data_IF_289792668013
#
_entry.id   IF_289792668013
#
_cell.length_a   1.000
_cell.length_b   1.000
_cell.length_c   1.000
_cell.angle_alpha   90.00
_cell.angle_beta   90.00
_cell.angle_gamma   90.00
#
_symmetry.space_group_name_H-M   'P 1'
#
loop_
_entity.id
_entity.type
_entity.pdbx_description
1 polymer ?
#
# COMPACT_ATOMS: atom_id res chain seq x y z
N UNK A 1 4.02 20.79 -31.89
CA UNK A 1 4.92 21.35 -31.23
C UNK A 1 5.20 19.99 -30.17
N UNK A 2 5.81 19.22 -30.07
CA UNK A 2 6.58 18.44 -28.83
C UNK A 2 6.75 19.18 -27.90
N UNK A 3 6.31 19.66 -26.84
CA UNK A 3 6.60 20.39 -25.50
C UNK A 3 7.78 19.70 -24.89
N UNK A 4 7.83 19.07 -24.76
CA UNK A 4 8.60 18.57 -23.56
C UNK A 4 10.30 17.87 -23.95
N UNK A 5 10.13 16.69 -24.76
CA UNK A 5 10.95 16.07 -25.12
C UNK A 5 11.88 15.63 -26.04
N UNK A 6 11.79 17.05 -27.09
CA UNK A 6 13.12 17.11 -27.88
C UNK A 6 13.50 18.66 -27.90
N UNK A 7 13.72 18.86 -26.57
CA UNK A 7 14.20 20.40 -26.02
C UNK A 7 15.94 20.01 -24.87
N UNK A 8 16.49 20.35 -24.95
CA UNK A 8 17.33 20.57 -23.85
C UNK A 8 17.08 20.90 -22.78
N UNK A 9 17.65 20.09 -21.61
CA UNK A 9 16.87 20.61 -20.03
C UNK A 9 16.42 21.55 -19.61
N UNK A 10 17.34 22.91 -20.15
CA UNK A 10 17.57 24.26 -20.10
C UNK A 10 16.08 24.68 -20.58
N UNK A 11 16.01 24.48 -21.97
CA UNK A 11 14.58 24.82 -22.53
C UNK A 11 13.32 24.70 -21.94
N UNK A 12 13.18 22.89 -22.13
CA UNK A 12 12.27 22.16 -20.86
C UNK A 12 12.33 22.98 -19.80
N UNK A 13 12.97 22.93 -18.81
CA UNK A 13 12.78 24.00 -17.57
C UNK A 13 12.55 25.25 -17.63
N UNK A 14 13.04 25.62 -18.97
CA UNK A 14 12.02 27.55 -19.24
C UNK A 14 10.89 27.29 -19.65
N UNK A 15 10.43 26.34 -19.91
CA UNK A 15 9.06 26.22 -20.23
C UNK A 15 7.93 25.88 -19.66
N UNK A 16 8.36 24.73 -18.53
CA UNK A 16 7.80 24.49 -17.15
C UNK A 16 7.66 25.41 -16.24
N UNK A 17 9.07 26.67 -16.14
CA UNK A 17 9.06 27.67 -15.51
C UNK A 17 7.70 28.52 -15.68
N UNK A 18 7.38 29.04 -17.30
CA UNK A 18 6.03 29.67 -17.27
C UNK A 18 4.97 29.03 -17.49
N UNK A 19 5.05 27.79 -17.27
CA UNK A 19 3.46 27.01 -17.16
C UNK A 19 3.28 27.16 -15.54
N UNK A 20 4.46 27.10 -14.52
CA UNK A 20 4.21 27.17 -13.13
C UNK A 20 3.45 28.77 -12.91
N UNK A 21 4.70 29.61 -13.49
CA UNK A 21 4.03 31.22 -13.37
C UNK A 21 2.59 31.11 -13.81
N UNK A 22 2.06 30.37 -14.23
CA UNK A 22 0.75 30.65 -14.89
C UNK A 22 -0.17 30.01 -13.81
N UNK A 23 0.19 28.75 -13.43
CA UNK A 23 -0.41 28.33 -12.69
C UNK A 23 -0.57 28.60 -11.19
N UNK A 24 0.58 29.03 -10.50
CA UNK A 24 0.25 29.46 -9.46
C UNK A 24 1.11 31.23 -9.37
N UNK A 25 0.87 32.25 -9.82
CA UNK A 25 1.23 33.11 -10.00
C UNK A 25 1.69 34.01 -8.64
N UNK A 26 0.48 33.42 -7.51
CA UNK A 26 0.81 34.29 -6.10
C UNK A 26 2.19 33.27 -5.32
N UNK A 27 2.34 32.31 -5.99
CA UNK A 27 3.51 31.44 -4.87
C UNK A 27 4.77 31.52 -5.54
N UNK A 28 5.41 31.93 -6.46
CA UNK A 28 6.42 32.01 -7.11
C UNK A 28 7.72 31.00 -7.17
N UNK A 29 7.45 29.77 -7.07
CA UNK A 29 8.50 28.84 -6.72
C UNK A 29 9.12 28.46 -8.24
N UNK A 30 10.32 28.27 -7.93
CA UNK A 30 11.30 28.24 -8.96
C UNK A 30 11.54 26.50 -9.29
N UNK A 31 11.48 26.26 -10.77
CA UNK A 31 11.61 25.01 -11.16
C UNK A 31 13.16 24.78 -10.87
N UNK A 32 13.46 23.25 -10.22
CA UNK A 32 15.06 23.00 -9.85
C UNK A 32 15.29 22.31 -11.14
N UNK A 33 15.88 20.99 -10.21
CA UNK A 33 16.61 19.83 -10.82
C UNK A 33 15.34 19.06 -11.30
N UNK A 34 15.51 18.01 -12.44
CA UNK A 34 14.96 16.52 -12.76
C UNK A 34 15.23 15.84 -11.68
N UNK A 35 13.75 15.25 -11.22
CA UNK A 35 14.22 14.03 -10.30
C UNK A 35 13.77 12.75 -10.93
N UNK A 36 13.17 12.31 -11.76
CA UNK A 36 12.71 11.74 -12.41
C UNK A 36 11.73 11.63 -14.03
N UNK A 37 12.35 10.48 -14.76
CA UNK A 37 11.86 11.00 -16.15
C UNK A 37 10.67 9.67 -16.22
N UNK A 38 9.72 9.35 -16.54
CA UNK A 38 9.02 8.49 -16.82
C UNK A 38 8.66 8.48 -18.46
N UNK A 39 8.07 7.72 -18.96
CA UNK A 39 6.96 7.86 -20.39
C UNK A 39 6.17 8.98 -20.58
N UNK A 40 5.65 9.97 -20.04
CA UNK A 40 4.70 10.36 -19.96
C UNK A 40 4.70 11.83 -19.00
N UNK A 41 5.79 11.60 -18.25
CA UNK A 41 5.82 12.33 -17.27
C UNK A 41 7.39 12.65 -16.78
N UNK A 42 7.68 13.82 -16.18
CA UNK A 42 9.31 14.46 -15.49
C UNK A 42 8.61 15.07 -14.54
N UNK A 43 9.62 14.46 -13.26
CA UNK A 43 9.61 15.44 -11.88
C UNK A 43 10.49 16.25 -11.86
N UNK A 44 10.13 17.50 -11.38
CA UNK A 44 10.55 18.42 -11.08
C UNK A 44 10.96 18.64 -9.57
N UNK A 45 11.94 19.34 -9.21
CA UNK A 45 11.69 20.01 -7.72
C UNK A 45 11.75 21.58 -7.56
N UNK A 46 10.24 21.71 -7.19
CA UNK A 46 9.99 23.15 -6.95
C UNK A 46 10.76 23.65 -5.32
N UNK A 47 11.35 24.99 -5.71
CA UNK A 47 12.01 25.51 -4.64
C UNK A 47 11.10 26.77 -4.27
N UNK A 48 10.73 26.93 -2.89
CA UNK A 48 9.99 28.04 -2.60
C UNK A 48 11.13 29.29 -2.14
N UNK A 49 10.49 30.97 -2.04
CA UNK A 49 11.50 31.53 -1.27
C UNK A 49 11.72 31.44 0.19
N UNK A 50 10.73 30.85 0.78
CA UNK A 50 10.49 30.37 2.21
C UNK A 50 11.48 29.02 2.56
N UNK A 51 12.16 28.56 1.65
CA UNK A 51 13.56 27.50 1.71
C UNK A 51 12.52 26.26 1.45
N UNK A 52 11.45 25.80 1.65
CA UNK A 52 10.59 24.80 0.81
C UNK A 52 10.88 23.95 -0.28
N UNK A 53 10.61 23.03 -0.19
CA UNK A 53 10.81 22.31 -1.60
C UNK A 53 9.56 21.25 -1.86
N UNK A 54 8.93 21.22 -3.20
CA UNK A 54 7.94 20.10 -3.29
C UNK A 54 8.37 19.26 -4.79
N UNK A 55 7.47 18.76 -4.89
CA UNK A 55 8.20 17.78 -5.94
C UNK A 55 6.92 18.50 -6.98
N UNK A 56 7.34 18.48 -8.75
CA UNK A 56 6.33 19.08 -9.41
C UNK A 56 6.42 17.63 -10.51
N UNK A 57 5.26 16.89 -10.79
CA UNK A 57 4.75 16.09 -11.64
C UNK A 57 4.17 17.00 -12.80
N UNK A 58 5.16 16.51 -14.03
CA UNK A 58 4.83 17.74 -15.36
C UNK A 58 4.28 16.18 -16.16
N UNK A 59 2.65 16.33 -16.66
CA UNK A 59 2.17 15.03 -17.60
C UNK A 59 2.04 15.91 -19.02
N UNK A 60 3.03 15.84 -19.89
CA UNK A 60 2.82 16.53 -21.30
C UNK A 60 1.93 15.00 -22.16
N UNK A 61 1.22 15.31 -22.60
CA UNK A 61 0.16 14.89 -23.44
C UNK A 61 -0.12 15.45 -24.50
N UNK A 62 0.70 16.04 -25.36
CA UNK A 62 1.12 16.67 -26.48
C UNK A 62 1.74 16.10 -27.12
N UNK A 63 2.43 14.97 -26.50
CA UNK A 63 3.34 13.99 -27.14
C UNK A 63 3.09 13.01 -28.11
N UNK A 64 1.81 12.88 -28.53
CA UNK A 64 1.09 12.13 -28.83
C UNK A 64 0.45 12.55 -29.89
N UNK A 65 0.70 12.21 -31.00
CA UNK A 65 0.27 12.89 -32.28
C UNK A 65 -1.08 12.45 -33.00
N UNK A 66 -1.29 11.25 -32.54
CA UNK A 66 -2.58 10.55 -32.55
C UNK A 66 -3.36 11.46 -31.60
N UNK A 67 -4.63 11.83 -32.27
CA UNK A 67 -6.33 12.17 -31.38
C UNK A 67 -6.02 11.18 -30.25
N UNK A 68 -6.48 9.80 -30.52
CA UNK A 68 -7.07 9.11 -29.69
C UNK A 68 -6.40 8.49 -28.62
N UNK A 69 -5.04 8.50 -28.61
CA UNK A 69 -3.45 8.48 -27.68
C UNK A 69 -3.71 9.58 -26.76
N UNK A 70 -3.93 11.06 -27.42
CA UNK A 70 -3.94 12.20 -26.82
C UNK A 70 -5.39 12.35 -25.97
N UNK A 71 -6.16 11.65 -26.61
CA UNK A 71 -7.38 11.82 -25.77
C UNK A 71 -7.27 10.77 -24.30
N UNK A 72 -6.83 9.72 -24.51
CA UNK A 72 -6.69 8.43 -23.87
C UNK A 72 -5.58 8.92 -22.14
N UNK A 73 -4.58 10.02 -22.59
CA UNK A 73 -3.51 10.00 -21.95
C UNK A 73 -4.41 11.29 -21.08
N UNK A 74 -4.61 12.23 -21.83
CA UNK A 74 -5.66 13.46 -20.89
C UNK A 74 -6.76 13.10 -20.03
N UNK A 75 -7.39 11.89 -20.16
CA UNK A 75 -7.93 11.10 -19.51
C UNK A 75 -7.62 10.06 -18.22
N UNK A 76 -6.29 9.83 -18.67
CA UNK A 76 -5.39 9.22 -17.69
C UNK A 76 -4.74 10.41 -16.10
N UNK A 77 -4.22 11.92 -17.28
CA UNK A 77 -3.82 12.64 -16.06
C UNK A 77 -5.08 13.42 -15.21
N UNK A 78 -5.86 13.48 -16.10
CA UNK A 78 -7.36 13.71 -14.82
C UNK A 78 -7.96 12.37 -13.82
N UNK A 79 -7.97 11.65 -13.89
CA UNK A 79 -8.09 10.32 -13.09
C UNK A 79 -6.73 9.89 -12.38
N UNK A 80 -5.81 10.59 -12.54
CA UNK A 80 -4.32 10.33 -11.65
C UNK A 80 -4.59 11.18 -10.55
N UNK A 81 -5.04 12.69 -11.43
CA UNK A 81 -4.96 14.22 -10.03
C UNK A 81 -6.12 13.75 -9.13
N UNK A 82 -7.24 13.33 -9.48
CA UNK A 82 -8.22 12.59 -8.74
C UNK A 82 -8.12 11.64 -8.15
N UNK A 83 -7.70 9.95 -8.14
CA UNK A 83 -7.33 9.59 -7.04
C UNK A 83 -6.65 9.87 -6.09
N UNK A 84 -5.34 10.39 -6.63
CA UNK A 84 -4.26 11.05 -5.57
C UNK A 84 -4.76 11.81 -4.86
N UNK A 85 -5.61 12.95 -5.35
CA UNK A 85 -6.16 14.11 -4.31
C UNK A 85 -7.35 13.53 -3.28
N UNK A 86 -7.62 12.65 -3.74
CA UNK A 86 -9.07 11.61 -2.95
C UNK A 86 -8.11 10.77 -2.09
N UNK A 87 -7.12 9.86 -2.36
CA UNK A 87 -6.21 9.09 -1.24
C UNK A 87 -5.78 9.90 -0.70
N UNK A 88 -4.64 10.88 -1.06
CA UNK A 88 -4.17 11.89 0.11
C UNK A 88 -4.98 13.12 0.85
N UNK A 89 -6.22 13.26 0.69
CA UNK A 89 -7.24 13.65 1.60
C UNK A 89 -7.48 12.48 2.97
N UNK A 90 -7.59 11.44 2.54
CA UNK A 90 -8.21 10.20 3.49
C UNK A 90 -6.82 9.29 4.52
N UNK A 91 -5.78 9.88 3.84
CA UNK A 91 -5.01 8.38 4.72
C UNK A 91 -3.10 9.60 4.59
N UNK A 92 -2.52 8.78 4.90
CA UNK A 92 -0.65 9.28 5.46
C UNK A 92 -0.29 8.04 4.48
N UNK A 93 -0.61 7.00 4.05
CA UNK A 93 -0.24 6.35 3.26
C UNK A 93 0.38 6.34 2.02
N UNK A 94 -0.27 7.69 1.25
CA UNK A 94 0.21 7.77 -0.09
C UNK A 94 1.13 9.47 0.21
N UNK A 95 1.76 9.78 -0.86
CA UNK A 95 2.33 11.09 -1.20
C UNK A 95 1.40 12.26 -1.05
N UNK A 96 1.70 13.13 -0.19
CA UNK A 96 0.58 14.44 -0.47
C UNK A 96 0.77 14.71 -1.37
N UNK A 97 -0.60 14.89 -1.75
CA UNK A 97 -1.08 16.03 -3.05
C UNK A 97 -1.21 17.30 -2.70
N UNK A 98 -0.51 18.16 -2.79
CA UNK A 98 -0.78 19.82 -2.20
C UNK A 98 -1.72 20.75 -3.65
N UNK A 99 -1.69 20.30 -5.37
CA UNK A 99 -2.64 20.97 -5.91
C UNK A 99 -2.42 20.67 -7.10
N UNK A 100 -3.03 21.28 -8.30
CA UNK A 100 -2.77 21.17 -9.89
C UNK A 100 -3.44 21.98 -10.76
N UNK A 101 -2.96 21.72 -11.93
CA UNK A 101 -3.33 22.43 -12.43
C UNK A 101 -3.12 22.15 -14.39
N UNK A 102 -3.73 22.63 -15.30
CA UNK A 102 -3.51 21.90 -16.53
C UNK A 102 -3.26 23.35 -17.27
N UNK A 103 -3.00 23.08 -18.50
CA UNK A 103 -2.32 24.12 -19.93
C UNK A 103 -3.13 23.86 -20.50
N UNK A 104 -3.87 24.70 -21.87
CA UNK A 104 -4.49 24.56 -22.73
C UNK A 104 -4.22 24.90 -23.72
N UNK A 105 -3.79 24.65 -24.69
CA UNK A 105 -3.52 25.96 -26.17
C UNK A 105 -4.64 26.50 -26.55
N UNK A 106 -4.74 27.76 -26.84
CA UNK A 106 -5.92 28.77 -27.16
C UNK A 106 -6.62 28.18 -28.25
N UNK A 107 -7.91 27.43 -28.47
CA UNK A 107 -8.96 27.21 -29.08
C UNK A 107 -9.15 25.70 -28.96
N UNK A 108 -8.55 25.11 -28.39
CA UNK A 108 -8.28 23.56 -28.06
C UNK A 108 -9.03 23.18 -26.17
N UNK A 109 -9.91 22.59 -26.45
CA UNK A 109 -10.60 22.25 -25.15
C UNK A 109 -10.14 20.64 -24.34
N UNK A 110 -9.14 20.20 -24.81
CA UNK A 110 -8.12 19.53 -24.33
C UNK A 110 -6.67 20.04 -23.30
N UNK A 111 -6.75 19.42 -22.26
CA UNK A 111 -5.18 19.76 -22.10
C UNK A 111 -4.21 19.20 -22.46
N UNK A 112 -3.53 20.36 -22.86
CA UNK A 112 -1.34 19.70 -23.66
C UNK A 112 -0.62 19.41 -22.09
N UNK A 113 -0.88 19.77 -21.03
CA UNK A 113 0.10 19.27 -20.22
C UNK A 113 -1.01 19.35 -18.49
N UNK A 114 -0.99 18.47 -17.55
CA UNK A 114 -1.39 18.67 -16.35
C UNK A 114 -0.21 18.58 -15.52
N UNK A 115 0.20 19.76 -14.33
CA UNK A 115 0.81 19.92 -13.38
C UNK A 115 0.29 19.34 -12.34
N UNK A 116 1.02 18.59 -11.30
CA UNK A 116 0.76 18.12 -9.86
C UNK A 116 2.15 18.50 -8.92
N UNK A 117 1.64 19.60 -8.05
CA UNK A 117 2.59 19.63 -7.06
C UNK A 117 2.40 18.90 -5.62
N UNK A 118 3.28 17.90 -4.99
CA UNK A 118 3.28 17.15 -4.04
C UNK A 118 4.02 16.99 -3.11
N UNK A 119 4.21 16.24 -2.68
CA UNK A 119 5.13 16.10 -1.40
C UNK A 119 6.40 15.82 -1.83
N UNK A 120 8.12 16.37 -1.63
CA UNK A 120 9.09 16.00 -1.68
C UNK A 120 9.50 15.13 -1.13
N UNK A 121 9.86 13.54 -1.20
CA UNK A 121 10.20 12.41 -0.79
C UNK A 121 11.65 11.80 -1.49
N UNK A 122 12.05 11.00 -0.52
CA UNK A 122 13.16 10.48 -1.40
C UNK A 122 12.58 8.71 -1.82
N UNK A 123 13.33 8.62 -2.95
CA UNK A 123 12.53 7.11 -3.48
C UNK A 123 13.74 6.37 -3.20
N UNK A 124 12.66 4.82 -2.71
CA UNK A 124 13.32 3.21 -2.32
C UNK A 124 14.26 2.93 -3.60
N UNK A 125 15.30 2.90 -2.89
CA UNK A 125 16.46 2.10 -3.60
C UNK A 125 16.88 0.64 -3.25
N UNK A 126 16.73 -0.46 -3.31
CA UNK A 126 16.81 -1.37 -3.70
C UNK A 126 18.13 -1.92 -3.11
N UNK A 127 19.23 -1.21 -3.77
CA UNK A 127 20.42 -1.33 -3.35
C UNK A 127 21.09 -1.14 -1.73
N UNK A 128 20.52 -0.67 -1.71
CA UNK A 128 20.65 0.30 0.02
C UNK A 128 20.57 -1.10 0.65
N UNK A 129 19.82 -1.85 0.39
CA UNK A 129 19.71 -3.69 1.13
C UNK A 129 20.72 -4.51 0.85
N UNK A 130 21.49 -4.00 -0.10
CA UNK A 130 22.12 -4.95 -0.63
C UNK A 130 23.37 -5.38 0.12
N UNK A 131 23.99 -4.60 0.98
CA UNK A 131 24.69 -4.75 2.24
C UNK A 131 24.20 -5.66 3.62
N UNK A 132 22.76 -5.34 3.48
CA UNK A 132 22.52 -6.13 4.86
C UNK A 132 22.69 -7.35 4.94
N UNK A 133 22.85 -8.26 5.93
CA UNK A 133 23.07 -9.58 5.81
C UNK A 133 21.81 -10.36 5.45
N UNK A 134 21.33 -11.46 5.36
CA UNK A 134 19.95 -12.40 5.25
C UNK A 134 18.89 -11.88 6.10
N UNK A 135 19.48 -11.95 7.56
CA UNK A 135 18.47 -11.61 8.57
C UNK A 135 17.80 -10.42 8.99
N UNK A 136 18.72 -9.34 8.74
CA UNK A 136 18.40 -7.87 9.25
C UNK A 136 17.70 -7.56 7.54
N UNK A 137 18.22 -7.97 6.20
CA UNK A 137 17.39 -7.72 4.98
C UNK A 137 15.77 -8.09 5.21
N UNK A 138 15.71 -9.59 5.75
CA UNK A 138 14.32 -10.21 5.55
C UNK A 138 13.60 -8.36 6.78
N UNK A 139 14.18 -8.50 8.05
CA UNK A 139 13.55 -7.15 8.33
C UNK A 139 12.94 -6.04 8.34
N UNK A 140 13.85 -5.76 7.42
CA UNK A 140 14.03 -4.18 7.03
C UNK A 140 12.72 -4.46 5.80
N UNK A 141 12.81 -5.15 5.03
CA UNK A 141 12.38 -5.94 3.65
C UNK A 141 10.77 -5.81 4.14
N UNK A 142 10.39 -6.56 5.35
CA UNK A 142 9.33 -6.50 6.04
C UNK A 142 8.70 -5.26 6.01
N UNK A 143 9.74 -4.47 6.60
CA UNK A 143 8.70 -3.19 7.17
C UNK A 143 8.54 -2.52 6.10
N UNK A 144 9.30 -2.15 4.99
CA UNK A 144 9.13 -1.64 3.56
C UNK A 144 7.40 -2.70 3.53
N UNK A 145 7.68 -3.64 3.26
CA UNK A 145 5.94 -4.20 2.59
C UNK A 145 4.97 -3.94 3.76
N UNK A 146 5.11 -3.74 5.45
CA UNK A 146 4.16 -3.29 6.25
C UNK A 146 3.45 -1.97 5.42
N UNK A 147 4.41 -1.05 5.39
CA UNK A 147 3.81 0.08 4.82
C UNK A 147 3.53 0.00 3.79
N UNK A 148 3.72 -0.38 2.52
CA UNK A 148 2.76 -0.96 1.06
C UNK A 148 1.56 -1.47 1.18
N UNK A 149 2.06 -2.48 2.10
CA UNK A 149 0.46 -3.23 2.26
C UNK A 149 -0.94 -2.34 2.53
N UNK A 150 -0.08 -1.55 3.81
CA UNK A 150 -1.28 -0.29 4.71
C UNK A 150 -1.59 0.26 3.64
N UNK A 151 -0.83 0.89 2.61
CA UNK A 151 -1.27 1.68 1.48
C UNK A 151 -2.45 1.33 0.81
N UNK A 152 -1.66 -0.23 0.36
CA UNK A 152 -3.12 -1.42 -0.72
C UNK A 152 -4.13 -1.53 0.10
N UNK A 153 -4.11 -1.60 1.41
CA UNK A 153 -5.34 -1.39 1.97
C UNK A 153 -6.21 -0.32 1.99
N UNK A 154 -5.74 1.02 2.09
CA UNK A 154 -6.46 2.03 1.57
C UNK A 154 -7.18 2.29 0.18
N UNK A 155 -6.34 1.79 -0.62
CA UNK A 155 -6.18 2.02 -1.94
C UNK A 155 -7.66 1.00 -2.32
N UNK A 156 -7.63 -0.08 -1.98
CA UNK A 156 -9.35 -1.38 -2.09
C UNK A 156 -9.77 -0.59 -0.94
N UNK A 157 -9.44 0.23 -0.39
CA UNK A 157 -11.12 0.47 0.85
C UNK A 157 -11.35 1.89 0.15
N UNK A 158 -10.43 2.84 -0.67
CA UNK A 158 -11.62 3.98 -1.62
C UNK A 158 -12.15 3.20 -2.90
N UNK A 159 -12.08 1.92 -3.19
CA UNK A 159 -12.05 1.77 -4.45
C UNK A 159 -11.64 1.40 -5.79
N UNK A 160 -10.28 1.38 -5.39
CA UNK A 160 -8.98 1.70 -6.15
C UNK A 160 -8.03 0.92 -6.85
N UNK A 161 -7.58 0.26 -7.75
CA UNK A 161 -6.48 -0.61 -7.94
C UNK A 161 -5.56 -0.24 -8.61
N UNK A 162 -4.08 0.41 -7.52
CA UNK A 162 -2.92 0.99 -8.09
C UNK A 162 -2.22 0.76 -9.66
N UNK A 163 -2.19 -0.77 -10.05
CA UNK A 163 -1.47 -1.15 -10.66
C UNK A 163 -0.02 -1.21 -11.49
N UNK A 164 0.38 -0.09 -10.50
CA UNK A 164 1.93 -0.11 -10.99
C UNK A 164 3.14 -0.11 -9.10
N UNK A 165 2.58 -1.24 -8.30
CA UNK A 165 3.06 -1.79 -7.37
C UNK A 165 4.78 -1.82 -7.72
N UNK A 166 5.80 -0.34 -7.84
CA UNK A 166 6.88 -1.41 -7.42
C UNK A 166 8.07 -0.42 -7.30
N UNK A 167 8.89 -0.68 -6.50
CA UNK A 167 10.07 -0.02 -5.77
C UNK A 167 10.13 1.28 -6.28
N UNK A 168 10.35 2.17 -7.56
CA UNK A 168 10.12 2.87 -7.96
C UNK A 168 9.15 3.88 -7.79
N UNK A 169 7.88 3.08 -7.20
CA UNK A 169 6.91 4.21 -6.67
C UNK A 169 6.71 4.31 -5.39
N UNK A 170 7.56 3.67 -4.55
CA UNK A 170 7.35 4.10 -3.15
C UNK A 170 8.64 4.51 -2.62
N UNK A 171 8.28 6.16 -1.96
CA UNK A 171 8.98 6.75 -1.44
C UNK A 171 9.26 6.76 -0.12
N UNK A 172 10.14 7.14 0.48
CA UNK A 172 10.73 7.23 2.27
C UNK A 172 10.18 8.60 2.42
N UNK A 173 9.22 9.16 3.63
CA UNK A 173 8.75 10.17 4.07
C UNK A 173 9.39 10.10 5.64
N UNK A 174 10.02 11.37 5.96
CA UNK A 174 10.71 10.90 7.31
C UNK A 174 10.09 12.17 7.92
N UNK A 175 9.76 11.73 9.48
CA UNK A 175 8.96 12.86 10.23
C UNK A 175 10.02 13.34 11.16
N UNK A 176 10.46 14.80 10.52
CA UNK A 176 11.27 15.39 11.29
C UNK A 176 11.09 15.53 12.80
N UNK A 177 9.96 15.42 13.47
CA UNK A 177 8.98 16.08 14.74
C UNK A 177 9.09 14.55 15.23
N UNK A 178 8.93 13.77 15.16
CA UNK A 178 9.16 12.15 16.08
C UNK A 178 10.20 11.34 15.36
N UNK A 179 10.91 11.62 14.21
CA UNK A 179 12.27 11.14 13.86
C UNK A 179 12.11 9.72 13.40
N UNK A 180 10.93 9.42 12.82
CA UNK A 180 9.95 8.30 12.21
C UNK A 180 10.68 8.20 10.88
N UNK A 181 9.99 7.11 10.32
CA UNK A 181 10.19 6.77 8.85
C UNK A 181 9.27 6.16 8.44
N UNK A 182 8.46 6.28 7.12
CA UNK A 182 7.22 5.94 6.98
C UNK A 182 7.54 5.39 5.45
N UNK A 183 7.39 3.82 4.33
CA UNK A 183 7.08 4.21 3.47
C UNK A 183 5.87 4.77 2.69
N UNK A 184 5.76 4.94 1.36
CA UNK A 184 4.38 5.67 0.69
C UNK A 184 4.24 5.44 -0.39
N UNK A 185 2.90 5.21 -0.86
CA UNK A 185 2.73 4.98 -2.36
C UNK A 185 2.91 6.22 -3.53
N UNK A 186 3.09 6.62 -4.51
CA UNK A 186 3.29 7.34 -5.44
C UNK A 186 2.83 6.49 -6.80
N UNK A 187 2.46 7.53 -7.75
CA UNK A 187 2.36 7.60 -8.79
C UNK A 187 1.32 6.92 -9.39
N UNK A 188 -0.15 7.18 -9.18
CA UNK A 188 -1.48 6.72 -9.26
C UNK A 188 -1.54 6.60 -10.76
N UNK A 189 -0.93 7.02 -11.62
CA UNK A 189 -1.35 7.00 -13.61
C UNK A 189 -1.65 6.02 -13.97
N UNK A 190 -1.95 4.90 -13.53
CA UNK A 190 -2.71 3.58 -13.94
C UNK A 190 -2.96 3.32 -13.26
N UNK A 191 -3.70 3.56 -12.07
CA UNK A 191 -4.57 3.45 -11.03
C UNK A 191 -6.15 3.60 -11.70
N UNK A 192 -7.16 2.69 -11.41
CA UNK A 192 -8.63 3.19 -11.75
C UNK A 192 -9.66 2.10 -10.84
N UNK A 193 -10.75 2.31 -10.79
CA UNK A 193 -11.87 2.22 -9.87
C UNK A 193 -12.05 0.59 -10.39
N UNK A 194 -12.25 -0.23 -9.45
CA UNK A 194 -12.86 -1.80 -9.40
C UNK A 194 -13.86 -2.42 -10.49
N UNK A 195 -14.84 -1.22 -10.38
CA UNK A 195 -15.80 -1.39 -11.66
C UNK A 195 -16.50 -1.23 -13.08
N UNK A 196 -14.80 -0.53 -13.52
CA UNK A 196 -14.20 0.09 -14.73
C UNK A 196 -14.33 -0.74 -15.66
N UNK A 197 -14.78 -1.41 -16.01
CA UNK A 197 -15.28 -2.53 -17.28
C UNK A 197 -13.70 -1.95 -18.19
N UNK A 198 -13.01 -3.01 -18.07
CA UNK A 198 -11.46 -2.73 -19.19
C UNK A 198 -11.84 -2.98 -20.62
N UNK A 199 -11.63 -2.01 -21.48
CA UNK A 199 -11.47 -1.95 -22.56
C UNK A 199 -10.40 -2.44 -23.07
N UNK A 200 -10.19 -3.03 -24.11
CA UNK A 200 -9.18 -4.10 -24.15
C UNK A 200 -7.94 -3.06 -25.16
N UNK A 201 -8.63 -2.10 -25.39
CA UNK A 201 -7.35 -0.79 -26.15
C UNK A 201 -6.54 -0.36 -24.88
N UNK A 202 -6.93 -0.26 -23.44
CA UNK A 202 -6.27 0.05 -22.29
C UNK A 202 -4.75 -0.88 -21.73
N UNK A 203 -4.92 -2.11 -22.62
CA UNK A 203 -3.57 -3.29 -21.84
C UNK A 203 -2.39 -2.73 -23.02
N UNK A 204 -2.30 -1.17 -22.94
CA UNK A 204 -0.38 -0.74 -23.71
C UNK A 204 0.60 -1.18 -22.24
N UNK A 205 1.05 -1.87 -22.46
CA UNK A 205 2.13 -2.61 -21.68
C UNK A 205 3.02 -1.16 -21.64
N UNK A 206 2.11 -0.59 -20.39
CA UNK A 206 3.10 0.53 -19.44
C UNK A 206 3.58 0.10 -18.40
N UNK A 207 4.73 -0.60 -17.68
CA UNK A 207 4.76 -0.85 -16.88
C UNK A 207 6.63 -1.59 -17.12
N UNK A 208 7.07 -1.89 -15.80
CA UNK A 208 7.91 -2.91 -15.78
C UNK A 208 7.13 -4.65 -16.40
N UNK A 209 7.49 -4.83 -17.09
CA UNK A 209 6.62 -6.32 -18.00
C UNK A 209 6.38 -7.14 -16.40
N UNK A 210 7.61 -7.14 -15.62
CA UNK A 210 7.68 -8.37 -14.58
C UNK A 210 6.22 -8.17 -13.48
N UNK A 211 6.27 -6.72 -13.47
CA UNK A 211 5.44 -6.65 -11.74
C UNK A 211 3.69 -6.63 -12.22
N UNK A 212 3.28 -6.91 -13.65
CA UNK A 212 2.44 -7.11 -14.23
C UNK A 212 1.85 -8.55 -14.04
N UNK A 213 0.53 -8.47 -13.19
CA UNK A 213 -0.36 -10.14 -13.07
C UNK A 213 -0.44 -10.21 -13.93
N UNK A 214 -0.26 -11.95 -13.81
CA UNK A 214 -0.84 -13.04 -15.39
C UNK A 214 -1.92 -12.75 -15.87
N UNK A 215 -3.08 -12.45 -15.00
CA UNK A 215 -4.93 -12.37 -15.39
C UNK A 215 -4.34 -10.82 -16.20
N UNK A 216 -4.48 -9.90 -16.12
CA UNK A 216 -4.15 -8.39 -16.87
C UNK A 216 -3.51 -8.87 -18.07
N UNK A 217 -2.83 -9.55 -18.11
CA UNK A 217 -1.20 -10.11 -19.94
C UNK A 217 -2.89 -10.75 -20.26
N UNK A 218 -3.08 -11.88 -19.43
CA UNK A 218 -3.71 -13.06 -20.10
C UNK A 218 -5.34 -12.37 -20.75
N UNK A 219 -6.14 -11.82 -19.87
CA UNK A 219 -7.34 -11.65 -19.69
C UNK A 219 -7.72 -10.11 -19.84
N UNK A 220 -7.22 -9.18 -19.54
CA UNK A 220 -7.17 -8.01 -18.92
C UNK A 220 -8.15 -7.53 -17.97
N UNK A 221 -8.49 -8.24 -17.10
CA UNK A 221 -9.52 -8.42 -16.09
C UNK A 221 -8.90 -8.09 -14.67
N UNK A 222 -9.07 -7.15 -14.18
CA UNK A 222 -9.00 -6.72 -12.85
C UNK A 222 -9.78 -7.29 -11.88
N UNK A 223 -8.86 -7.85 -10.37
CA UNK A 223 -9.63 -8.49 -9.71
C UNK A 223 -9.33 -7.25 -8.44
N UNK A 224 -9.62 -7.03 -7.28
CA UNK A 224 -9.82 -6.14 -6.53
C UNK A 224 -8.54 -6.39 -5.47
N UNK A 225 -7.72 -5.65 -5.49
CA UNK A 225 -6.46 -5.85 -4.70
C UNK A 225 -5.79 -6.97 -5.12
N UNK A 226 -6.25 -7.93 -5.62
CA UNK A 226 -5.40 -8.98 -6.51
C UNK A 226 -4.21 -8.79 -7.06
N UNK A 227 -4.35 -8.41 -7.83
CA UNK A 227 -3.35 -7.74 -8.88
C UNK A 227 -2.15 -6.63 -7.96
N UNK A 228 -2.65 -5.97 -7.50
CA UNK A 228 -1.70 -5.15 -6.86
C UNK A 228 -0.79 -5.97 -5.68
N UNK A 229 -1.52 -6.85 -5.34
CA UNK A 229 -0.77 -7.82 -4.24
C UNK A 229 0.12 -8.63 -5.24
N UNK A 230 0.25 -9.05 -6.47
CA UNK A 230 0.97 -9.98 -7.50
C UNK A 230 2.05 -9.15 -7.85
N UNK A 231 2.24 -7.84 -7.53
CA UNK A 231 3.11 -6.28 -8.14
C UNK A 231 4.06 -6.51 -6.68
N UNK A 232 3.57 -6.39 -5.54
CA UNK A 232 3.76 -6.21 -4.52
C UNK A 232 4.68 -7.51 -4.10
N UNK A 233 4.50 -8.67 -4.36
CA UNK A 233 5.15 -10.04 -4.43
C UNK A 233 6.33 -10.00 -5.37
N UNK A 234 6.44 -8.99 -6.22
CA UNK A 234 7.26 -9.12 -7.74
C UNK A 234 8.41 -8.38 -6.36
N UNK A 235 8.38 -7.64 -5.84
CA UNK A 235 8.30 -6.34 -5.73
C UNK A 235 9.18 -6.38 -4.19
N UNK A 236 8.79 -7.72 -3.22
CA UNK A 236 9.24 -8.20 -2.56
C UNK A 236 10.52 -9.12 -2.88
N UNK A 237 10.34 -9.71 -4.13
CA UNK A 237 12.08 -10.33 -4.53
C UNK A 237 13.07 -9.34 -4.96
N UNK A 238 12.57 -8.40 -5.61
CA UNK A 238 13.86 -7.58 -5.81
C UNK A 238 13.94 -6.55 -4.73
N UNK A 239 13.34 -6.81 -3.35
CA UNK A 239 13.81 -6.28 -2.25
C UNK A 239 14.57 -7.48 -1.70
N UNK A 240 14.94 -8.04 -1.46
CA UNK A 240 15.43 -9.70 -1.27
C UNK A 240 16.87 -9.85 -1.73
N UNK A 241 16.22 -9.49 -3.60
CA UNK A 241 17.39 -9.79 -4.30
C UNK A 241 18.16 -8.35 -4.70
N UNK A 242 18.32 -7.62 -4.30
CA UNK A 242 18.71 -6.15 -5.01
C UNK A 242 19.62 -5.73 -6.08
N UNK A 243 20.45 -6.99 -6.12
CA UNK A 243 21.59 -7.39 -7.34
C UNK A 243 20.99 -7.89 -8.19
N UNK A 244 19.90 -8.65 -8.39
CA UNK A 244 19.42 -9.57 -9.41
C UNK A 244 18.35 -8.33 -10.33
N UNK A 245 18.92 -8.00 -11.25
CA UNK A 245 17.95 -7.39 -12.40
C UNK A 245 17.06 -8.08 -12.85
N UNK A 246 17.08 -10.11 -13.15
CA UNK A 246 16.52 -10.81 -14.18
C UNK A 246 14.89 -10.26 -14.13
N UNK A 247 14.04 -11.23 -15.03
CA UNK A 247 13.03 -11.15 -14.63
C UNK A 247 12.77 -11.75 -13.66
N UNK A 248 10.90 -12.02 -12.97
CA UNK A 248 11.05 -12.94 -11.42
C UNK A 248 10.08 -13.62 -12.42
N UNK A 249 10.15 -14.89 -12.18
CA UNK A 249 9.59 -16.39 -12.59
C UNK A 249 9.11 -16.86 -11.41
N UNK A 250 7.97 -16.73 -11.01
CA UNK A 250 7.37 -17.50 -10.29
C UNK A 250 7.60 -19.17 -9.83
N UNK A 251 7.37 -19.75 -11.20
CA UNK A 251 8.13 -21.41 -11.46
C UNK A 251 9.31 -21.57 -11.04
N UNK A 252 10.46 -20.76 -11.48
CA UNK A 252 11.80 -21.08 -11.70
C UNK A 252 11.98 -20.91 -9.80
N UNK A 253 11.47 -19.38 -9.11
CA UNK A 253 11.71 -19.10 -7.83
C UNK A 253 11.15 -20.50 -6.85
N UNK A 254 9.98 -20.77 -7.34
CA UNK A 254 9.97 -22.25 -6.19
C UNK A 254 10.91 -23.56 -6.56
N UNK A 255 11.49 -24.03 -7.69
CA UNK A 255 12.23 -24.47 -7.56
C UNK A 255 13.98 -24.81 -7.09
N UNK A 256 14.01 -23.49 -7.62
CA UNK A 256 15.46 -22.67 -6.67
C UNK A 256 15.42 -22.46 -5.65
N UNK A 257 14.48 -22.21 -4.43
CA UNK A 257 14.02 -21.78 -3.45
C UNK A 257 14.99 -22.02 -2.16
N UNK A 258 15.39 -23.41 -2.59
CA UNK A 258 15.85 -24.23 -1.48
C UNK A 258 17.33 -23.34 -1.19
N UNK A 259 17.93 -23.20 -2.50
CA UNK A 259 19.35 -22.38 -2.38
C UNK A 259 19.24 -21.08 -2.04
N UNK A 260 18.57 -20.32 -1.59
CA UNK A 260 18.08 -19.28 -1.10
C UNK A 260 18.35 -19.16 0.85
N UNK A 261 18.80 -17.80 1.09
CA UNK A 261 19.51 -17.57 2.59
C UNK A 261 18.39 -17.49 3.55
N UNK A 262 17.21 -17.09 2.57
CA UNK A 262 15.67 -16.70 3.07
C UNK A 262 15.35 -17.44 3.88
N UNK A 263 14.62 -17.06 5.17
CA UNK A 263 13.69 -18.24 6.33
C UNK A 263 12.82 -18.51 5.45
N UNK A 264 12.01 -20.20 5.88
CA UNK A 264 10.71 -20.66 5.35
C UNK A 264 9.42 -19.83 5.18
N UNK A 265 8.98 -18.96 6.12
CA UNK A 265 8.02 -18.01 5.84
C UNK A 265 8.06 -16.64 5.01
N UNK A 266 9.64 -16.47 4.61
CA UNK A 266 9.72 -14.95 4.08
C UNK A 266 9.68 -15.66 2.53
N UNK A 267 10.20 -17.14 2.35
CA UNK A 267 9.81 -17.93 1.12
C UNK A 267 8.25 -18.26 1.06
N UNK A 268 7.50 -18.27 2.12
CA UNK A 268 5.79 -18.87 2.09
C UNK A 268 5.59 -17.37 1.57
N UNK A 269 5.69 -16.51 2.61
CA UNK A 269 5.09 -14.92 1.73
C UNK A 269 5.13 -15.03 0.45
N UNK A 270 6.23 -14.61 -0.19
CA UNK A 270 6.67 -14.95 -1.16
C UNK A 270 5.54 -15.10 -2.34
N UNK A 271 5.59 -16.67 -1.81
CA UNK A 271 4.91 -17.61 -3.19
C UNK A 271 3.16 -17.13 -3.06
N UNK A 272 3.08 -17.13 -2.00
CA UNK A 272 1.34 -16.88 -1.81
C UNK A 272 1.23 -15.16 -2.23
N UNK A 273 1.98 -14.46 -2.71
CA UNK A 273 1.54 -13.06 -2.93
C UNK A 273 1.58 -13.04 -4.51
N UNK A 274 2.75 -14.32 -4.89
CA UNK A 274 2.88 -14.46 -6.30
C UNK A 274 1.98 -15.29 -6.77
N UNK A 275 1.10 -16.07 -6.28
CA UNK A 275 0.30 -16.88 -6.93
C UNK A 275 -0.39 -16.52 -8.45
N UNK A 276 -0.17 -17.81 -9.58
CA UNK A 276 -0.97 -17.08 -10.62
C UNK A 276 -2.51 -16.93 -10.62
N UNK A 277 -2.91 -17.84 -9.60
CA UNK A 277 -4.44 -17.62 -9.88
C UNK A 277 -4.75 -16.32 -8.43
N UNK A 278 -5.38 -15.54 -8.87
CA UNK A 278 -5.68 -14.45 -8.08
C UNK A 278 -6.52 -14.65 -7.00
N UNK A 279 -7.23 -15.78 -7.54
CA UNK A 279 -8.67 -15.91 -5.66
C UNK A 279 -7.29 -17.23 -4.94
N UNK A 280 -6.38 -17.48 -4.91
CA UNK A 280 -5.73 -17.78 -3.93
C UNK A 280 -4.62 -17.05 -3.56
N UNK A 281 -4.38 -15.99 -4.09
CA UNK A 281 -3.35 -14.46 -3.48
C UNK A 281 -4.24 -14.36 -2.37
N UNK A 282 -3.54 -13.85 -1.14
CA UNK A 282 -4.33 -13.24 -0.50
C UNK A 282 -4.55 -11.35 -0.31
N UNK A 283 -5.72 -11.40 0.20
CA UNK A 283 -6.29 -9.71 0.41
C UNK A 283 -4.98 -8.97 0.84
N UNK A 284 -5.40 -7.39 0.59
CA UNK A 284 -3.78 -6.51 0.94
C UNK A 284 -4.18 -6.74 2.75
N UNK A 285 -5.20 -6.71 3.29
CA UNK A 285 -5.63 -7.02 4.78
C UNK A 285 -4.72 -8.43 4.98
N UNK A 286 -5.14 -9.34 4.71
CA UNK A 286 -4.75 -10.69 4.96
C UNK A 286 -3.00 -10.82 4.85
N UNK A 287 -2.46 -9.82 4.08
CA UNK A 287 -1.23 -10.03 3.62
C UNK A 287 -0.51 -9.46 5.01
N UNK A 288 -1.12 -8.17 5.13
CA UNK A 288 -0.54 -7.25 6.17
C UNK A 288 -0.72 -7.78 7.51
N UNK A 289 -1.58 -8.98 7.93
CA UNK A 289 -1.53 -9.36 9.28
C UNK A 289 -0.42 -10.52 9.16
N UNK A 290 -0.08 -11.10 7.92
CA UNK A 290 0.84 -11.95 7.73
C UNK A 290 2.48 -11.30 8.53
N UNK A 291 2.08 -10.32 7.10
CA UNK A 291 3.59 -9.51 7.57
C UNK A 291 4.14 -8.91 8.49
N UNK A 292 3.13 -8.47 10.03
CA UNK A 292 2.75 -8.17 11.06
C UNK A 292 3.26 -9.24 11.95
N UNK A 293 2.86 -10.00 11.54
CA UNK A 293 2.95 -11.71 12.69
C UNK A 293 4.62 -11.68 12.62
N UNK A 294 5.28 -12.20 11.21
CA UNK A 294 6.33 -12.05 10.77
C UNK A 294 6.95 -10.42 11.61
N UNK A 295 7.03 -9.84 11.52
CA UNK A 295 7.61 -8.60 12.08
C UNK A 295 7.75 -8.88 13.53
N UNK A 296 6.33 -9.10 14.01
CA UNK A 296 6.68 -9.13 16.04
C UNK A 296 7.56 -10.16 16.16
N UNK A 297 7.53 -11.50 15.78
CA UNK A 297 8.61 -12.31 15.17
C UNK A 297 10.47 -11.93 15.41
N UNK A 298 10.48 -11.31 15.01
CA UNK A 298 11.54 -11.25 14.19
C UNK A 298 12.19 -9.52 14.94
N UNK A 299 11.56 -8.93 15.62
CA UNK A 299 11.54 -7.41 15.80
C UNK A 299 11.24 -7.06 17.56
N UNK A 300 11.81 -7.42 18.28
CA UNK A 300 11.09 -7.49 19.79
C UNK A 300 10.93 -6.05 20.30
N UNK A 301 11.51 -4.57 19.94
CA UNK A 301 11.00 -3.77 20.07
C UNK A 301 9.75 -3.22 19.22
N UNK A 302 9.44 -3.58 17.85
CA UNK A 302 8.84 -3.50 17.33
C UNK A 302 7.45 -3.87 17.96
N UNK A 303 7.16 -5.50 18.41
CA UNK A 303 6.45 -6.11 19.18
C UNK A 303 5.76 -5.62 20.31
N UNK A 304 6.92 -4.69 21.09
CA UNK A 304 6.92 -4.03 22.50
C UNK A 304 5.92 -2.70 21.98
N UNK A 305 6.49 -1.99 20.84
CA UNK A 305 5.36 -1.04 20.35
C UNK A 305 4.00 -1.24 20.57
N UNK A 306 3.37 -2.30 19.36
CA UNK A 306 2.49 -2.70 19.24
C UNK A 306 1.80 -3.08 20.46
N UNK A 307 2.11 -3.86 21.48
CA UNK A 307 1.88 -4.32 22.24
C UNK A 307 1.38 -3.27 23.24
N UNK A 308 2.19 -1.95 23.14
CA UNK A 308 1.96 -0.68 24.09
C UNK A 308 0.65 0.27 23.70
N UNK A 309 0.63 0.22 22.47
CA UNK A 309 -0.14 1.37 21.63
C UNK A 309 -1.58 0.52 21.40
N UNK A 310 -1.89 -0.90 21.25
CA UNK A 310 -2.74 -1.64 21.45
C UNK A 310 -3.65 -1.08 23.29
N UNK A 311 -2.49 -1.86 23.87
CA UNK A 311 -3.28 -1.47 25.29
C UNK A 311 -3.64 0.08 25.74
N UNK A 312 -2.59 1.28 25.11
CA UNK A 312 -3.31 2.53 25.08
C UNK A 312 -4.61 3.28 24.52
N UNK A 313 -4.87 2.34 23.41
CA UNK A 313 -6.06 2.44 22.78
C UNK A 313 -7.44 1.76 23.62
N UNK A 314 -6.76 0.88 24.22
CA UNK A 314 -7.81 -0.15 25.02
C UNK A 314 -8.13 1.06 25.79
N UNK A 315 -7.49 1.14 26.63
CA UNK A 315 -7.26 2.29 28.01
C UNK A 315 -8.42 3.75 27.60
N UNK A 316 -8.17 3.86 26.30
CA UNK A 316 -8.42 5.23 25.83
C UNK A 316 -9.99 4.59 24.91
N UNK A 317 -10.68 3.36 25.24
CA UNK A 317 -11.62 3.34 24.73
C UNK A 317 -11.71 3.25 23.19
N UNK A 318 -10.41 3.50 22.36
CA UNK A 318 -10.24 3.15 21.06
C UNK A 318 -10.31 2.19 20.53
N UNK A 319 -10.93 1.79 19.39
CA UNK A 319 -10.62 0.27 18.66
C UNK A 319 -9.12 0.26 17.92
N UNK A 320 -8.64 -1.10 18.28
CA UNK A 320 -7.34 -1.15 18.02
C UNK A 320 -7.30 -1.79 16.58
N UNK A 321 -6.09 -1.36 16.10
CA UNK A 321 -6.46 -1.87 14.55
C UNK A 321 -6.38 -3.17 14.33
N UNK A 322 -7.39 -3.74 13.70
CA UNK A 322 -7.95 -5.07 13.27
C UNK A 322 -6.40 -5.88 13.04
N UNK A 323 -5.60 -5.87 11.84
CA UNK A 323 -4.95 -6.27 11.50
C UNK A 323 -4.04 -6.42 12.31
N UNK A 324 -3.49 -5.69 13.37
CA UNK A 324 -2.55 -5.75 14.66
C UNK A 324 -3.12 -7.06 15.20
N UNK A 325 -4.49 -6.44 15.79
CA UNK A 325 -4.59 -7.73 16.74
C UNK A 325 -4.71 -9.24 16.20
N UNK A 326 -5.15 -9.45 14.82
CA UNK A 326 -5.31 -10.54 14.44
C UNK A 326 -3.53 -10.95 14.19
N UNK A 327 -2.77 -10.08 13.91
CA UNK A 327 -1.13 -10.93 13.73
C UNK A 327 -0.93 -10.70 14.99
N UNK A 328 -1.25 -10.58 16.37
CA UNK A 328 -0.77 -10.89 17.40
C UNK A 328 -0.57 -12.23 18.20
N UNK A 329 0.66 -12.63 18.83
CA UNK A 329 0.57 -14.44 19.08
C UNK A 329 -0.49 -14.56 20.30
N UNK A 330 -1.25 -15.87 20.03
CA UNK A 330 -2.27 -16.20 20.56
C UNK A 330 -2.66 -15.70 22.23
N UNK A 331 -1.29 -16.11 22.64
CA UNK A 331 -1.21 -15.92 24.13
C UNK A 331 -1.27 -14.59 24.64
N UNK A 332 -0.56 -13.31 23.58
CA UNK A 332 -0.93 -12.05 24.07
C UNK A 332 -2.04 -11.41 23.62
N UNK A 333 -2.90 -12.15 22.55
CA UNK A 333 -3.81 -11.14 21.92
C UNK A 333 -5.20 -11.79 23.57
N UNK A 334 -5.01 -12.86 24.21
CA UNK A 334 -5.98 -13.35 24.83
C UNK A 334 -5.29 -12.35 26.39
N UNK A 335 -4.11 -12.56 26.70
CA UNK A 335 -4.26 -11.32 27.60
C UNK A 335 -4.55 -10.06 27.51
N UNK A 336 -4.59 -9.11 26.63
CA UNK A 336 -5.03 -8.32 25.42
C UNK A 336 -6.54 -7.95 25.93
N UNK A 337 -7.25 -9.07 25.54
CA UNK A 337 -8.52 -9.13 25.50
C UNK A 337 -9.16 -9.29 27.15
N UNK A 338 -8.36 -9.98 27.80
CA UNK A 338 -8.34 -10.41 29.20
C UNK A 338 -8.36 -9.03 29.89
N UNK A 339 -7.82 -7.80 29.92
CA UNK A 339 -7.31 -6.93 30.14
C UNK A 339 -8.08 -5.75 29.86
N UNK A 340 -8.54 -6.18 28.77
CA UNK A 340 -9.99 -4.83 28.26
C UNK A 340 -11.45 -5.78 28.94
N UNK A 341 -11.70 -7.07 29.18
CA UNK A 341 -12.84 -7.45 29.92
C UNK A 341 -12.86 -6.89 31.22
N UNK A 342 -11.72 -6.50 31.84
CA UNK A 342 -11.26 -6.44 33.21
C UNK A 342 -11.72 -4.77 33.37
N UNK A 343 -11.05 -3.96 32.37
CA UNK A 343 -11.61 -2.14 32.15
C UNK A 343 -12.40 -1.71 31.87
N UNK A 344 -13.35 -2.44 31.34
CA UNK A 344 -14.36 -2.32 30.38
C UNK A 344 -16.13 -2.55 31.04
N UNK A 345 -16.46 -1.22 31.75
CA UNK A 345 -17.43 -1.05 32.37
C UNK A 345 -18.60 -0.76 31.14
N UNK A 346 -19.93 -1.58 31.02
CA UNK A 346 -20.88 -1.35 30.35
C UNK A 346 -21.53 -0.94 28.62
N UNK A 347 -20.46 -0.07 28.02
CA UNK A 347 -20.22 0.48 26.79
C UNK A 347 -19.48 0.09 25.97
N UNK A 348 -18.31 -1.08 26.19
CA UNK A 348 -17.66 -2.06 25.26
C UNK A 348 -18.06 -3.09 25.09
N UNK A 349 -18.76 -3.78 25.43
CA UNK A 349 -19.25 -4.79 25.13
C UNK A 349 -19.32 -4.96 23.39
N UNK A 350 -19.92 -3.89 22.80
CA UNK A 350 -20.20 -3.93 21.20
C UNK A 350 -18.65 -4.29 20.78
N UNK A 351 -17.68 -3.29 20.97
CA UNK A 351 -16.15 -3.00 20.42
C UNK A 351 -15.66 -4.47 20.66
N UNK A 352 -15.80 -4.82 21.77
CA UNK A 352 -14.50 -6.21 22.25
C UNK A 352 -15.79 -7.45 21.28
N UNK A 353 -16.93 -7.63 21.12
CA UNK A 353 -17.58 -8.35 20.15
C UNK A 353 -17.17 -8.60 18.94
N UNK A 354 -17.10 -6.86 17.96
CA UNK A 354 -16.60 -7.01 17.47
C UNK A 354 -14.99 -7.31 16.45
N UNK A 355 -14.13 -6.99 17.68
CA UNK A 355 -12.95 -7.29 17.74
C UNK A 355 -12.37 -8.93 17.50
N UNK A 356 -13.22 -9.58 18.58
CA UNK A 356 -12.98 -11.03 18.63
C UNK A 356 -14.18 -11.85 17.30
N UNK A 357 -14.72 -11.34 17.14
CA UNK A 357 -15.13 -11.74 15.70
C UNK A 357 -14.45 -11.63 14.47
N UNK A 358 -13.64 -10.60 14.34
CA UNK A 358 -12.79 -10.17 13.55
C UNK A 358 -11.68 -11.36 13.44
N UNK A 359 -10.80 -11.22 14.77
CA UNK A 359 -10.01 -12.35 15.22
C UNK A 359 -10.66 -13.59 14.35
N UNK A 360 -11.89 -14.18 15.06
CA UNK A 360 -12.35 -15.68 14.66
C UNK A 360 -12.65 -15.67 13.34
N UNK A 361 -12.92 -14.68 12.78
CA UNK A 361 -13.19 -14.90 10.93
C UNK A 361 -12.17 -14.75 10.30
N UNK A 362 -11.05 -14.56 10.76
CA UNK A 362 -9.28 -14.11 9.79
C UNK A 362 -8.33 -15.22 10.57
N UNK A 363 -8.09 -15.73 11.65
CA UNK A 363 -7.59 -16.69 12.00
C UNK A 363 -7.79 -17.46 12.43
N UNK A 364 -8.94 -18.18 12.02
CA UNK A 364 -9.98 -19.65 12.89
C UNK A 364 -9.19 -20.08 14.01
N UNK A 365 -9.28 -18.57 14.79
CA UNK A 365 -9.35 -19.19 16.15
C UNK A 365 -10.10 -19.50 17.15
N UNK A 366 -9.73 -20.57 17.44
CA UNK A 366 -11.13 -20.86 18.62
C UNK A 366 -10.69 -20.51 20.19
N UNK A 367 -9.80 -19.76 20.28
CA UNK A 367 -9.68 -19.09 21.19
C UNK A 367 -10.42 -17.34 21.39
N UNK A 368 -10.44 -17.01 20.22
CA UNK A 368 -11.05 -16.04 20.19
C UNK A 368 -12.52 -16.54 19.63
N UNK A 369 -13.03 -16.79 19.54
CA UNK A 369 -14.35 -18.25 19.84
C UNK A 369 -14.61 -18.28 20.95
N UNK A 370 -13.94 -18.57 22.19
CA UNK A 370 -14.08 -18.99 22.99
C UNK A 370 -14.10 -17.35 23.98
N UNK A 371 -13.56 -16.07 23.63
CA UNK A 371 -13.80 -15.09 24.18
C UNK A 371 -14.82 -14.41 24.00
N UNK A 372 -15.25 -14.36 22.96
CA UNK A 372 -16.84 -14.23 21.84
C UNK A 372 -18.01 -15.28 22.92
N UNK A 373 -17.54 -16.24 23.40
CA UNK A 373 -18.77 -17.22 23.84
C UNK A 373 -18.77 -16.34 25.22
N UNK A 374 -17.65 -16.41 26.01
CA UNK A 374 -17.56 -15.46 27.02
C UNK A 374 -18.48 -14.38 27.36
N UNK A 375 -18.31 -13.51 26.57
CA UNK A 375 -18.68 -12.20 26.26
C UNK A 375 -20.18 -12.55 26.13
N UNK A 376 -20.63 -12.81 25.45
CA UNK A 376 -21.96 -13.54 24.97
C UNK A 376 -22.59 -14.46 26.23
N UNK A 377 -22.51 -14.93 26.98
CA UNK A 377 -22.46 -15.94 28.07
C UNK A 377 -23.06 -15.14 29.21
N UNK A 378 -22.38 -13.51 29.40
CA UNK A 378 -22.85 -12.81 30.46
C UNK A 378 -23.62 -12.30 30.19
N UNK A 379 -23.90 -12.09 28.83
CA UNK A 379 -25.16 -11.21 28.32
C UNK A 379 -26.27 -12.12 28.31
N UNK A 380 -27.54 -12.33 29.49
CA UNK A 380 -28.09 -12.97 29.16
C UNK A 380 -29.50 -13.23 28.03
N UNK A 381 -29.22 -12.60 27.22
CA UNK A 381 -30.42 -12.27 25.56
C UNK A 381 -29.46 -13.34 24.80
N UNK A 382 -28.20 -13.72 25.10
CA UNK A 382 -27.53 -14.33 24.16
C UNK A 382 -26.88 -15.38 24.24
N UNK A 383 -27.48 -16.16 25.82
CA UNK A 383 -26.69 -17.65 26.47
C UNK A 383 -26.77 -18.78 25.19
N UNK A 384 -27.92 -19.17 24.26
CA UNK A 384 -27.75 -19.55 23.10
C UNK A 384 -26.02 -19.79 21.96
N UNK A 385 -26.53 -18.12 21.58
CA UNK A 385 -25.06 -17.88 20.80
C UNK A 385 -24.09 -18.20 21.53
N UNK A 386 -23.61 -18.06 22.85
CA UNK A 386 -22.27 -18.35 23.66
C UNK A 386 -22.64 -19.89 23.59
N UNK A 387 -23.74 -20.51 23.53
CA UNK A 387 -23.60 -22.37 23.46
C UNK A 387 -22.90 -22.83 22.38
N UNK A 388 -23.23 -22.26 21.28
CA UNK A 388 -22.72 -22.82 19.95
C UNK A 388 -21.47 -22.01 19.71
N UNK A 389 -20.75 -20.73 20.15
CA UNK A 389 -19.10 -20.56 20.04
C UNK A 389 -18.62 -21.12 20.73
N UNK A 390 -18.93 -21.77 22.11
CA UNK A 390 -18.78 -23.20 22.81
C UNK A 390 -17.98 -24.01 22.01
N UNK A 391 -18.78 -24.79 21.70
CA UNK A 391 -18.89 -25.71 20.63
C UNK A 391 -17.61 -25.52 19.58
N UNK A 392 -18.10 -24.44 18.81
CA UNK A 392 -17.66 -24.24 17.99
C UNK A 392 -15.76 -24.01 18.26
N UNK A 393 -15.64 -23.40 19.74
CA UNK A 393 -14.31 -23.16 19.90
C UNK A 393 -13.94 -24.60 20.24
N UNK A 394 -14.20 -25.39 21.21
CA UNK A 394 -14.02 -26.92 20.89
C UNK A 394 -13.39 -27.51 20.45
N UNK A 395 -14.31 -27.32 19.22
CA UNK A 395 -14.20 -28.44 17.77
C UNK A 395 -12.83 -27.86 16.90
N UNK A 396 -12.10 -26.78 17.42
CA UNK A 396 -10.90 -26.12 16.85
C UNK A 396 -9.91 -26.37 18.01
N UNK A 397 -10.27 -27.26 19.00
CA UNK A 397 -8.71 -27.56 20.00
C UNK A 397 -8.49 -26.56 21.28
N UNK A 398 -9.06 -25.83 21.14
CA UNK A 398 -9.23 -24.94 22.39
C UNK A 398 -9.28 -25.51 23.77
N UNK A 399 -8.32 -25.79 24.76
CA UNK A 399 -8.32 -27.05 26.15
C UNK A 399 -9.77 -25.72 27.24
N UNK A 400 -9.55 -24.34 26.83
CA UNK A 400 -10.23 -24.13 27.95
C UNK A 400 -12.04 -24.02 27.31
N UNK A 401 -12.23 -24.43 26.58
CA UNK A 401 -13.45 -24.94 25.67
C UNK A 401 -13.93 -25.93 26.27
N UNK A 402 -12.97 -27.02 26.37
CA UNK A 402 -13.40 -28.34 26.46
C UNK A 402 -13.79 -28.43 28.02
N UNK A 403 -13.34 -27.42 28.77
CA UNK A 403 -13.73 -27.67 30.52
C UNK A 403 -15.34 -26.85 30.78
N UNK A 404 -16.01 -25.93 30.60
CA UNK A 404 -17.05 -25.60 29.88
C UNK A 404 -17.74 -26.06 29.10
#
# INVERSE_FOLDING_TARGET
MEIVYNKTEAEERTFVQKLVDTAWPDLHPVVGQVLGRGGQAIVYKLVFADGRSEALKVIDTSVFRDPARRKDANRRGRSEIHHHKQLSAKTDTVVKFYDSASSCERGQDAPMCFLLRMELLTPLDPKNLAALDPANREKAVLQIMRDVLEGLCQTEDAGIVHRDVKCGNILLRHDPATGQSRFVLSDFGLARPFHTRTDRSFFTVCGSSDHIAPEIIRRGKLIAGRSDIYSAGVMLFHLLFPQNDDYFDPALFRQKSADFPFSPEIKNLLFSLTEVSPANRPSPAVALIEVNRLLMQRDAEYFRCIRQQLLSDLAQSRQPAPELMAAMPESEATHLLRACSAALADNTHQMAEELLRGAAAQNNSGCALYYLAVLFFQNRSCRQKAAELFRLSASRGDLPACSA
#
